data_IF_060908276845
#
_entry.id   IF_060908276845
#
_cell.length_a   1.000
_cell.length_b   1.000
_cell.length_c   1.000
_cell.angle_alpha   90.00
_cell.angle_beta   90.00
_cell.angle_gamma   90.00
#
_symmetry.space_group_name_H-M   'P 1'
#
loop_
_entity.id
_entity.type
_entity.pdbx_description
1 polymer ?
#
# COMPACT_ATOMS: atom_id res chain seq x y z
N UNK A 1 -0.59 -3.38 25.32
CA UNK A 1 0.95 -2.87 26.14
C UNK A 1 1.34 -3.43 24.77
N UNK A 2 1.09 -2.74 23.71
CA UNK A 2 2.22 -2.95 22.12
C UNK A 2 3.57 -1.97 22.58
N UNK A 3 4.62 -2.78 22.95
CA UNK A 3 5.77 -2.56 23.04
C UNK A 3 6.22 -2.15 21.26
N UNK A 4 6.07 -0.93 20.64
CA UNK A 4 6.85 -0.68 19.75
C UNK A 4 8.26 -1.13 19.59
N UNK A 5 7.98 -1.87 18.21
CA UNK A 5 9.44 -2.72 18.16
C UNK A 5 10.72 -1.99 17.68
N UNK A 6 10.30 -0.33 17.68
CA UNK A 6 10.72 0.33 17.80
C UNK A 6 11.59 1.37 19.04
N UNK A 7 12.61 0.87 19.58
CA UNK A 7 13.30 1.59 20.01
C UNK A 7 13.45 3.58 20.31
N UNK A 8 12.93 4.51 21.02
CA UNK A 8 13.17 5.33 20.29
C UNK A 8 14.16 6.44 19.59
N UNK A 9 14.92 5.69 19.23
CA UNK A 9 16.56 6.13 18.52
C UNK A 9 16.20 5.26 17.31
N UNK A 10 15.54 4.55 16.77
CA UNK A 10 15.41 3.97 15.56
C UNK A 10 14.98 4.68 14.34
N UNK A 11 16.25 5.26 13.48
CA UNK A 11 15.36 5.94 12.14
C UNK A 11 15.52 4.60 11.23
N UNK A 12 14.56 4.71 9.78
CA UNK A 12 14.78 4.08 8.71
C UNK A 12 16.42 4.44 8.38
N UNK A 13 17.33 5.52 8.16
CA UNK A 13 18.28 5.63 8.24
C UNK A 13 19.28 4.81 8.84
N UNK A 14 18.89 4.34 10.75
CA UNK A 14 19.86 3.65 10.79
C UNK A 14 19.57 2.02 10.62
N UNK A 15 18.06 1.46 10.22
CA UNK A 15 18.18 0.71 9.77
C UNK A 15 18.66 0.43 7.67
N UNK A 16 18.88 1.41 7.01
CA UNK A 16 19.92 1.14 6.07
C UNK A 16 21.05 0.90 6.63
N UNK A 17 21.67 1.87 7.52
CA UNK A 17 23.13 1.43 7.60
C UNK A 17 23.67 0.08 8.29
N UNK A 18 22.81 -0.75 8.34
CA UNK A 18 23.52 -2.23 8.74
C UNK A 18 22.76 -3.15 7.78
N UNK A 19 23.64 -4.28 6.98
CA UNK A 19 22.81 -5.12 6.32
C UNK A 19 21.87 -5.93 6.84
N UNK A 20 22.00 -6.39 8.34
CA UNK A 20 21.62 -7.45 9.43
C UNK A 20 20.44 -6.75 9.47
N UNK A 21 20.11 -5.50 9.67
CA UNK A 21 18.79 -4.55 10.10
C UNK A 21 18.16 -4.76 8.88
N UNK A 22 18.54 -4.26 7.61
CA UNK A 22 18.18 -4.10 6.79
C UNK A 22 17.49 -5.49 6.01
N UNK A 23 17.85 -6.77 6.14
CA UNK A 23 17.10 -7.74 5.73
C UNK A 23 16.19 -8.28 6.77
N UNK A 24 16.46 -8.16 7.88
CA UNK A 24 15.47 -8.92 9.42
C UNK A 24 14.83 -7.83 9.98
N UNK A 25 14.89 -6.77 9.83
CA UNK A 25 14.31 -5.71 10.49
C UNK A 25 13.06 -4.98 9.70
N UNK A 26 13.69 -4.56 8.49
CA UNK A 26 13.20 -3.39 7.63
C UNK A 26 11.71 -4.02 7.14
N UNK A 27 11.61 -5.10 6.63
CA UNK A 27 10.55 -5.40 6.83
C UNK A 27 8.97 -5.41 7.60
N UNK A 28 9.28 -6.12 8.95
CA UNK A 28 8.84 -5.53 10.35
C UNK A 28 8.61 -4.31 10.59
N UNK A 29 9.29 -3.52 10.05
CA UNK A 29 9.83 -2.11 10.16
C UNK A 29 8.11 -1.45 9.73
N UNK A 30 8.65 -1.58 8.14
CA UNK A 30 8.11 -0.71 6.96
C UNK A 30 6.47 -1.10 7.66
N UNK A 31 6.41 -2.88 7.35
CA UNK A 31 4.49 -3.54 7.86
C UNK A 31 3.73 -2.56 9.13
N UNK A 32 4.58 -2.61 9.86
CA UNK A 32 3.92 -2.29 11.24
C UNK A 32 3.46 -0.96 10.88
N UNK A 33 4.57 -0.07 10.87
CA UNK A 33 3.90 1.40 10.63
C UNK A 33 3.24 1.82 9.21
N UNK A 34 2.87 1.07 8.51
CA UNK A 34 2.35 0.92 7.35
C UNK A 34 0.67 0.60 7.92
N UNK A 35 0.85 -0.88 8.69
CA UNK A 35 -0.57 -0.87 9.52
C UNK A 35 -0.81 0.16 10.15
N UNK A 36 -0.25 0.75 11.34
CA UNK A 36 -1.04 1.59 11.85
C UNK A 36 -1.16 3.07 11.08
N UNK A 37 -0.65 3.02 10.34
CA UNK A 37 -1.00 4.36 9.21
C UNK A 37 -2.78 4.18 9.36
N UNK A 38 -2.41 3.02 8.56
CA UNK A 38 -4.30 2.36 8.06
C UNK A 38 -5.09 2.42 8.96
N UNK A 39 -4.87 1.61 9.70
CA UNK A 39 -5.78 1.06 10.86
C UNK A 39 -5.75 1.60 12.35
N UNK A 40 -4.80 2.59 12.44
CA UNK A 40 -3.83 3.32 13.88
C UNK A 40 -5.24 4.35 14.39
N UNK A 41 -4.89 4.81 15.87
CA UNK A 41 -5.94 6.15 16.05
C UNK A 41 -5.12 7.36 15.54
N UNK A 42 -5.94 8.92 15.51
CA UNK A 42 -5.06 9.66 14.95
C UNK A 42 -4.14 10.05 15.28
N UNK A 43 -3.59 9.46 17.14
CA UNK A 43 -2.38 9.58 17.20
C UNK A 43 -1.48 9.24 17.35
N UNK A 44 -1.43 7.72 16.69
CA UNK A 44 -0.17 6.50 16.32
C UNK A 44 -0.34 6.83 14.67
N UNK A 45 -1.12 7.75 14.05
CA UNK A 45 -1.08 7.91 12.84
C UNK A 45 -0.21 9.17 12.50
N UNK A 46 -0.27 10.28 13.27
CA UNK A 46 1.09 11.74 13.40
C UNK A 46 2.30 11.03 13.69
N UNK A 47 2.37 9.49 14.89
CA UNK A 47 3.69 8.80 15.19
C UNK A 47 4.34 8.53 14.39
N UNK A 48 3.69 8.28 13.07
CA UNK A 48 4.14 7.14 11.73
C UNK A 48 4.36 8.52 10.83
N UNK A 49 4.37 9.69 10.66
CA UNK A 49 4.74 10.71 9.74
C UNK A 49 6.29 10.10 9.28
N UNK A 50 7.00 9.91 10.33
CA UNK A 50 8.51 9.45 9.60
C UNK A 50 8.79 8.45 8.30
N UNK A 51 7.43 7.46 8.23
CA UNK A 51 7.83 6.74 7.57
C UNK A 51 7.05 7.72 5.98
N UNK A 52 5.83 8.54 6.50
CA UNK A 52 5.71 9.38 4.81
C UNK A 52 6.86 10.22 4.59
N UNK A 53 7.52 10.58 5.84
CA UNK A 53 8.85 11.60 5.19
C UNK A 53 9.99 10.84 4.40
N UNK A 54 9.98 9.63 4.78
CA UNK A 54 11.31 8.34 4.28
C UNK A 54 10.44 8.20 2.79
N UNK A 55 9.38 7.59 2.87
CA UNK A 55 8.91 7.29 1.28
C UNK A 55 8.69 8.51 -0.14
N UNK A 56 8.34 10.26 1.08
CA UNK A 56 8.11 10.65 -0.09
C UNK A 56 9.78 11.53 -0.17
N UNK A 57 10.63 11.25 0.87
CA UNK A 57 12.25 11.89 0.41
C UNK A 57 12.91 11.04 -0.64
N UNK A 58 12.36 9.49 -1.03
CA UNK A 58 12.80 8.72 -1.75
C UNK A 58 11.99 9.04 -3.09
N UNK A 59 11.00 9.95 -3.05
CA UNK A 59 10.23 10.09 -4.71
C UNK A 59 10.62 11.75 -4.79
N UNK A 60 10.72 12.88 -4.03
CA UNK A 60 10.98 13.85 -4.18
C UNK A 60 12.33 14.15 -4.95
N UNK A 61 13.23 13.29 -5.03
CA UNK A 61 14.48 13.56 -5.64
C UNK A 61 14.65 13.45 -7.32
N UNK A 62 13.17 13.78 -8.15
CA UNK A 62 13.19 13.72 -9.46
C UNK A 62 13.25 15.36 -9.82
N UNK A 63 13.06 16.00 -8.79
CA UNK A 63 12.64 17.15 -9.03
C UNK A 63 13.94 18.54 -8.97
N UNK A 64 14.74 17.69 -7.53
CA UNK A 64 15.92 18.51 -7.69
C UNK A 64 17.13 18.06 -8.12
N UNK A 65 17.54 18.62 -9.26
CA UNK A 65 18.51 18.91 -10.11
C UNK A 65 19.17 20.15 -9.86
N UNK A 66 19.29 20.23 -8.40
CA UNK A 66 20.56 21.25 -7.78
C UNK A 66 22.18 21.17 -7.44
N UNK A 67 22.86 21.22 -8.71
CA UNK A 67 24.13 21.17 -9.37
C UNK A 67 25.06 21.03 -8.52
N UNK A 68 26.20 20.21 -8.12
CA UNK A 68 27.56 20.63 -7.77
C UNK A 68 28.02 19.79 -6.22
N UNK A 69 27.23 19.42 -5.11
CA UNK A 69 27.76 18.24 -4.13
C UNK A 69 26.50 17.49 -3.56
N UNK A 70 25.52 17.13 -4.29
CA UNK A 70 24.44 15.94 -3.89
C UNK A 70 24.87 14.63 -4.79
N UNK A 71 26.23 14.16 -5.42
CA UNK A 71 26.19 13.04 -6.49
C UNK A 71 26.23 11.53 -5.47
N UNK A 72 27.52 11.86 -4.00
CA UNK A 72 26.97 10.84 -3.39
C UNK A 72 25.83 10.63 -2.39
N UNK A 73 25.21 11.49 -1.71
CA UNK A 73 23.53 11.37 -1.72
C UNK A 73 22.58 10.90 -2.53
N UNK A 74 22.63 11.55 -3.90
CA UNK A 74 21.78 10.90 -4.92
C UNK A 74 21.99 9.49 -5.34
N UNK A 75 23.20 9.12 -5.36
CA UNK A 75 23.39 7.52 -5.72
C UNK A 75 23.09 6.74 -4.89
N UNK A 76 23.09 6.98 -3.54
CA UNK A 76 22.66 6.40 -2.37
C UNK A 76 21.36 6.28 -2.33
N UNK A 77 20.38 7.37 -2.13
CA UNK A 77 19.15 8.00 -2.33
C UNK A 77 18.67 7.37 -3.54
N UNK A 78 19.05 7.06 -4.79
CA UNK A 78 18.76 6.01 -5.98
C UNK A 78 19.09 4.54 -5.45
N UNK A 79 19.61 4.07 -5.12
CA UNK A 79 19.79 2.66 -4.67
C UNK A 79 19.01 2.45 -3.49
N UNK A 80 18.82 3.38 -2.82
CA UNK A 80 18.03 3.02 -1.22
C UNK A 80 16.46 2.99 -2.15
N UNK A 81 16.10 3.83 -2.77
CA UNK A 81 14.41 3.93 -3.87
C UNK A 81 14.79 2.43 -4.53
N UNK A 82 15.33 1.94 -5.63
CA UNK A 82 15.60 0.72 -6.40
C UNK A 82 15.20 -0.32 -5.77
N UNK A 83 16.01 -0.36 -4.44
CA UNK A 83 15.85 -1.58 -3.76
C UNK A 83 14.36 -1.43 -2.92
N UNK A 84 13.70 -0.43 -2.62
CA UNK A 84 12.63 -0.31 -1.17
C UNK A 84 11.20 -0.77 -2.73
N UNK A 85 11.67 -0.45 -3.60
CA UNK A 85 10.89 -0.18 -4.78
C UNK A 85 10.95 -1.93 -5.68
N UNK A 86 11.86 -2.59 -5.21
CA UNK A 86 12.03 -3.87 -6.06
C UNK A 86 11.07 -4.81 -5.05
N UNK A 87 11.82 -4.54 -3.80
CA UNK A 87 11.52 -5.68 -2.47
C UNK A 87 9.87 -5.00 -1.82
N UNK A 88 9.50 -4.04 -1.97
CA UNK A 88 8.58 -3.46 -1.37
C UNK A 88 7.17 -3.05 -2.32
N UNK A 89 6.79 -3.42 -3.41
CA UNK A 89 5.84 -2.91 -4.31
C UNK A 89 4.52 -2.63 -3.77
N UNK A 90 4.17 -3.49 -2.95
CA UNK A 90 2.63 -3.72 -2.64
C UNK A 90 1.98 -2.44 -1.50
N UNK A 91 3.17 -2.61 -0.21
CA UNK A 91 3.44 -1.51 0.75
C UNK A 91 3.43 -0.27 -0.16
N UNK A 92 4.04 -0.05 -0.80
CA UNK A 92 4.18 1.47 -2.05
C UNK A 92 2.90 1.48 -2.62
N UNK A 93 2.26 0.49 -2.99
CA UNK A 93 1.29 0.69 -3.82
C UNK A 93 -0.21 1.11 -2.72
N UNK A 94 -0.39 0.65 -1.71
CA UNK A 94 -1.12 0.69 -0.98
C UNK A 94 -1.20 2.33 0.45
N UNK A 95 0.84 2.77 0.10
CA UNK A 95 0.91 3.71 1.19
C UNK A 95 0.36 5.10 -0.43
N UNK A 96 0.82 5.00 -1.24
CA UNK A 96 0.27 5.93 -2.29
C UNK A 96 -1.36 5.81 -2.80
N UNK A 97 -1.86 4.90 -2.37
CA UNK A 97 -3.40 4.51 -2.12
C UNK A 97 -4.30 5.86 -0.86
N UNK A 98 -3.16 5.24 0.12
CA UNK A 98 -3.73 5.84 1.36
C UNK A 98 -3.18 7.97 1.11
N UNK A 99 -2.56 8.27 0.25
CA UNK A 99 -1.82 9.32 -0.04
C UNK A 99 -2.72 9.91 -0.70
N UNK A 100 -3.93 9.32 -1.58
CA UNK A 100 -4.95 9.38 -2.48
C UNK A 100 -4.05 10.00 -3.82
N UNK A 101 -2.93 9.36 -4.17
CA UNK A 101 -2.35 9.69 -5.91
C UNK A 101 -2.44 7.98 -6.25
N UNK A 102 -3.69 8.12 -7.08
CA UNK A 102 -4.12 6.68 -7.19
C UNK A 102 -2.93 6.31 -9.08
N UNK A 103 -2.45 7.46 -9.35
CA UNK A 103 -1.76 7.14 -10.61
C UNK A 103 -0.69 6.29 -10.19
N UNK A 104 0.48 7.17 -8.97
CA UNK A 104 1.50 5.60 -8.83
C UNK A 104 0.88 4.83 -8.03
N UNK A 105 0.03 4.51 -7.26
CA UNK A 105 -0.85 3.70 -6.88
C UNK A 105 -1.02 2.45 -7.71
N UNK A 106 -1.17 2.63 -8.87
CA UNK A 106 -1.56 2.00 -10.08
C UNK A 106 -0.44 1.50 -10.41
N UNK A 107 0.35 2.02 -11.02
CA UNK A 107 1.95 1.71 -10.94
C UNK A 107 2.72 0.51 -10.31
N UNK A 108 2.70 0.92 -9.09
CA UNK A 108 2.88 0.08 -8.55
C UNK A 108 2.95 -1.26 -7.65
N UNK A 109 1.05 -1.32 -8.16
CA UNK A 109 0.21 -2.92 -8.04
C UNK A 109 0.57 -3.55 -9.45
N UNK A 110 0.59 -2.97 -10.61
CA UNK A 110 1.54 -3.63 -11.68
C UNK A 110 2.29 -3.86 -11.83
N UNK A 111 3.49 -2.90 -11.33
CA UNK A 111 4.82 -4.06 -10.94
C UNK A 111 4.93 -5.02 -10.06
N UNK A 112 3.96 -4.75 -8.89
CA UNK A 112 4.40 -5.74 -8.04
C UNK A 112 3.47 -7.39 -8.01
N UNK A 113 2.90 -7.37 -9.35
CA UNK A 113 1.83 -8.62 -9.97
C UNK A 113 2.83 -9.40 -10.76
N UNK A 114 3.93 -8.58 -11.85
CA UNK A 114 5.20 -8.63 -12.84
C UNK A 114 5.87 -9.05 -11.71
N UNK A 115 6.43 -8.72 -10.46
CA UNK A 115 7.24 -9.56 -9.79
C UNK A 115 7.06 -10.59 -8.74
N UNK A 116 5.44 -10.90 -8.87
CA UNK A 116 4.58 -11.75 -8.10
C UNK A 116 5.30 -12.96 -9.55
N UNK A 117 4.30 -12.82 -11.03
CA UNK A 117 5.11 -13.69 -11.48
C UNK A 117 6.15 -14.45 -11.89
N UNK A 118 7.38 -12.85 -12.46
CA UNK A 118 8.73 -14.01 -11.91
C UNK A 118 8.96 -14.69 -11.01
N UNK A 119 8.69 -14.41 -9.64
CA UNK A 119 9.21 -14.75 -8.43
C UNK A 119 8.09 -16.68 -8.48
N UNK A 120 7.02 -16.59 -8.85
CA UNK A 120 6.19 -17.63 -8.60
C UNK A 120 6.96 -18.35 -10.14
N UNK A 121 7.26 -18.00 -11.49
CA UNK A 121 7.95 -18.81 -12.15
C UNK A 121 9.33 -19.71 -11.48
N UNK A 122 10.00 -18.97 -10.93
CA UNK A 122 11.24 -19.38 -10.54
C UNK A 122 11.42 -20.39 -9.40
N UNK A 123 10.27 -20.42 -8.92
CA UNK A 123 9.88 -20.99 -7.43
C UNK A 123 9.95 -22.87 -8.50
N UNK A 124 10.56 -23.60 -7.57
CA UNK A 124 10.43 -25.03 -7.57
C UNK A 124 9.19 -25.61 -6.94
N UNK A 125 8.77 -26.91 -8.14
CA UNK A 125 7.34 -27.66 -7.76
C UNK A 125 7.43 -28.01 -6.63
N UNK A 126 8.67 -28.22 -6.02
CA UNK A 126 8.81 -29.50 -4.90
C UNK A 126 8.76 -28.28 -3.73
N UNK A 127 8.99 -27.10 -3.83
CA UNK A 127 8.79 -26.23 -2.90
C UNK A 127 7.20 -25.79 -2.32
N UNK A 128 6.77 -26.74 -2.03
CA UNK A 128 5.20 -26.55 -1.54
C UNK A 128 4.84 -25.18 -1.02
N UNK A 129 5.46 -25.26 0.37
CA UNK A 129 5.39 -24.49 1.78
C UNK A 129 5.50 -23.03 0.77
N UNK A 130 6.75 -22.17 0.23
CA UNK A 130 6.79 -21.24 -0.84
C UNK A 130 6.10 -20.94 -1.52
N UNK A 131 5.55 -22.17 -2.38
CA UNK A 131 4.20 -21.84 -3.15
C UNK A 131 3.18 -21.57 -2.58
N UNK A 132 2.98 -22.07 -1.35
CA UNK A 132 1.52 -21.92 -0.48
C UNK A 132 1.49 -20.02 0.14
N UNK A 133 2.67 -19.59 0.08
CA UNK A 133 3.05 -18.42 0.69
C UNK A 133 2.95 -17.56 -0.10
N UNK A 134 3.61 -17.74 -1.65
CA UNK A 134 3.11 -16.85 -2.52
C UNK A 134 2.04 -16.99 -3.27
N UNK A 135 1.32 -18.13 -3.38
CA UNK A 135 -0.17 -17.75 -3.83
C UNK A 135 -1.08 -17.31 -2.94
N UNK A 136 -0.89 -17.13 -1.62
CA UNK A 136 -1.96 -16.10 -0.75
C UNK A 136 -1.66 -14.79 -1.07
N UNK A 137 -0.65 -13.66 -1.62
CA UNK A 137 -0.38 -12.77 -1.77
C UNK A 137 -1.04 -12.58 -2.88
N UNK A 138 -1.65 -13.06 -3.77
CA UNK A 138 -2.17 -12.73 -5.17
C UNK A 138 -3.73 -12.33 -4.52
N UNK A 139 -4.44 -12.44 -3.90
CA UNK A 139 -5.61 -12.18 -3.27
C UNK A 139 -5.67 -10.30 -3.38
N UNK A 140 -4.61 -10.16 -1.87
CA UNK A 140 -4.39 -8.73 -1.83
C UNK A 140 -4.53 -7.89 -3.03
N UNK A 141 -3.50 -8.36 -4.01
CA UNK A 141 -2.67 -7.24 -5.13
C UNK A 141 -4.13 -7.44 -6.11
N UNK A 142 -5.22 -8.50 -6.29
CA UNK A 142 -6.08 -8.39 -6.99
C UNK A 142 -6.93 -7.49 -6.79
N UNK A 143 -7.21 -7.45 -5.51
CA UNK A 143 -8.50 -6.51 -4.93
C UNK A 143 -7.75 -5.29 -4.75
N UNK A 144 -6.78 -4.40 -5.07
CA UNK A 144 -6.07 -3.47 -4.98
C UNK A 144 -6.34 -2.81 -6.22
N UNK A 145 -5.89 -3.66 -7.23
CA UNK A 145 -6.01 -3.53 -8.65
C UNK A 145 -7.44 -3.33 -8.94
N UNK A 146 -8.31 -4.30 -8.43
CA UNK A 146 -9.91 -3.82 -8.81
C UNK A 146 -9.98 -2.69 -8.45
N UNK A 147 -9.77 -2.34 -7.51
CA UNK A 147 -10.26 -1.10 -6.46
C UNK A 147 -10.08 0.14 -7.09
N UNK A 148 -9.00 0.08 -7.64
CA UNK A 148 -7.84 1.12 -8.55
C UNK A 148 -8.87 1.58 -9.54
N UNK A 149 -9.07 0.27 -10.11
CA UNK A 149 -10.03 0.12 -11.77
C UNK A 149 -11.27 0.67 -11.21
N UNK A 150 -11.81 0.52 -10.08
CA UNK A 150 -13.26 0.73 -10.11
C UNK A 150 -13.35 2.06 -9.86
N UNK A 151 -12.03 2.53 -8.75
CA UNK A 151 -12.14 4.12 -8.74
C UNK A 151 -12.08 5.10 -10.08
N UNK A 152 -11.19 5.02 -10.97
CA UNK A 152 -10.74 5.23 -12.18
C UNK A 152 -12.14 5.25 -12.95
N UNK A 153 -13.32 4.37 -12.93
CA UNK A 153 -14.40 4.29 -13.80
C UNK A 153 -15.68 5.12 -13.39
N UNK A 154 -15.55 5.18 -11.45
CA UNK A 154 -16.41 6.19 -10.97
C UNK A 154 -15.83 7.31 -10.63
N UNK A 155 -14.80 7.68 -10.89
CA UNK A 155 -13.87 9.07 -10.57
C UNK A 155 -15.43 11.03 -11.10
N UNK A 156 -15.21 10.13 -12.12
CA UNK A 156 -16.74 11.45 -12.48
C UNK A 156 -17.63 11.27 -11.83
N UNK A 157 -18.13 10.23 -10.86
CA UNK A 157 -19.40 10.25 -10.20
C UNK A 157 -19.02 10.94 -8.72
N UNK A 158 -17.37 10.50 -8.00
CA UNK A 158 -17.12 11.21 -7.33
C UNK A 158 -16.51 12.85 -6.70
N UNK A 159 -16.49 12.91 -8.18
CA UNK A 159 -16.19 14.37 -8.64
C UNK A 159 -17.34 15.29 -8.71
N UNK A 160 -18.56 14.38 -8.73
CA UNK A 160 -19.64 15.47 -8.84
C UNK A 160 -20.77 15.26 -7.46
N UNK A 161 -20.25 13.95 -6.65
CA UNK A 161 -21.16 13.84 -5.09
C UNK A 161 -20.01 14.90 -4.99
N UNK A 162 -19.09 15.26 -4.70
CA UNK A 162 -17.54 16.23 -3.52
C UNK A 162 -18.61 17.73 -4.44
N UNK A 163 -18.28 17.95 -5.21
CA UNK A 163 -19.30 19.22 -6.00
C UNK A 163 -20.41 19.29 -5.50
N UNK A 164 -21.14 17.95 -5.32
CA UNK A 164 -22.69 18.50 -4.82
C UNK A 164 -23.09 18.02 -3.28
N UNK A 165 -22.21 18.12 -2.94
CA UNK A 165 -22.02 17.95 -1.09
C UNK A 165 -21.57 19.70 -0.84
N UNK A 166 -21.21 20.28 -1.56
CA UNK A 166 -20.49 21.74 -1.78
C UNK A 166 -21.72 22.64 -2.01
N UNK A 167 -23.52 21.80 -2.48
CA UNK A 167 -24.28 22.72 -3.52
C UNK A 167 -25.79 22.21 -2.71
N UNK A 168 -25.54 21.38 -1.37
CA UNK A 168 -26.28 21.00 -0.37
C UNK A 168 -27.79 20.73 -0.97
N UNK A 169 -28.13 19.95 -2.57
CA UNK A 169 -29.51 19.84 -2.87
C UNK A 169 -29.90 18.68 -2.16
N UNK A 170 -31.26 18.77 -2.50
CA UNK A 170 -31.86 17.31 -1.31
C UNK A 170 -32.24 16.20 -2.50
N UNK A 171 -31.64 16.21 -3.36
CA UNK A 171 -31.75 15.08 -4.50
C UNK A 171 -30.53 13.87 -4.57
N UNK A 172 -29.55 14.36 -3.05
CA UNK A 172 -28.13 13.73 -2.59
C UNK A 172 -28.42 12.24 -2.83
N UNK A 173 -29.53 11.79 -2.51
CA UNK A 173 -29.70 10.79 -1.76
C UNK A 173 -29.59 9.32 -2.75
N UNK A 174 -30.19 10.03 -3.90
CA UNK A 174 -29.94 9.31 -5.30
C UNK A 174 -28.52 8.63 -5.63
N UNK A 175 -27.56 9.64 -5.73
CA UNK A 175 -26.76 9.43 -6.38
C UNK A 175 -25.35 8.51 -5.65
N UNK A 176 -25.62 9.06 -4.04
CA UNK A 176 -24.73 8.12 -2.95
C UNK A 176 -25.69 6.72 -2.92
N UNK A 177 -26.77 6.29 -3.33
CA UNK A 177 -26.84 5.19 -2.75
C UNK A 177 -26.70 4.25 -4.31
N UNK A 178 -26.91 4.87 -5.66
CA UNK A 178 -26.34 4.58 -6.86
C UNK A 178 -24.19 4.01 -6.61
N UNK A 179 -24.11 4.62 -6.12
CA UNK A 179 -22.64 4.43 -5.94
C UNK A 179 -22.30 3.33 -4.72
N UNK A 180 -23.32 3.22 -3.81
CA UNK A 180 -23.07 2.51 -2.76
C UNK A 180 -23.46 0.74 -2.97
N UNK A 181 -24.23 0.86 -4.38
CA UNK A 181 -24.80 -0.58 -4.96
C UNK A 181 -23.61 -0.65 -6.61
N UNK A 182 -23.04 0.56 -6.56
CA UNK A 182 -21.95 0.11 -8.14
C UNK A 182 -20.80 -0.43 -6.63
N UNK A 183 -20.61 -0.47 -5.69
CA UNK A 183 -19.56 -0.78 -5.05
C UNK A 183 -19.75 -1.86 -4.56
N UNK A 184 -20.88 -2.50 -4.00
CA UNK A 184 -21.28 -3.78 -3.40
C UNK A 184 -21.83 -4.30 -5.01
N UNK A 185 -22.25 -4.34 -6.20
CA UNK A 185 -21.85 -4.86 -7.30
C UNK A 185 -20.83 -5.38 -7.65
N UNK A 186 -20.51 -4.69 -8.48
CA UNK A 186 -18.92 -4.23 -8.59
C UNK A 186 -17.32 -5.12 -7.84
N UNK A 187 -17.57 -4.52 -6.47
CA UNK A 187 -16.24 -5.05 -5.87
C UNK A 187 -17.00 -6.06 -4.96
N UNK A 188 -17.65 -5.44 -3.67
CA UNK A 188 -18.12 -7.08 -2.72
C UNK A 188 -18.49 -7.85 -3.34
N UNK A 189 -19.40 -7.92 -4.19
CA UNK A 189 -20.06 -9.24 -4.98
C UNK A 189 -18.62 -9.97 -5.21
N UNK A 190 -17.71 -9.59 -5.92
CA UNK A 190 -16.66 -10.23 -6.28
C UNK A 190 -15.77 -10.58 -5.57
N UNK A 191 -15.51 -9.86 -4.43
CA UNK A 191 -14.58 -10.09 -3.36
C UNK A 191 -14.64 -11.31 -2.22
N UNK A 192 -14.16 -12.68 -2.73
CA UNK A 192 -14.15 -13.57 -1.87
C UNK A 192 -13.45 -12.98 -0.39
N UNK A 193 -13.82 -14.33 0.51
CA UNK A 193 -12.87 -14.16 1.55
C UNK A 193 -12.12 -15.19 1.70
N UNK A 194 -10.55 -14.85 2.44
CA UNK A 194 -10.16 -15.90 2.04
C UNK A 194 -10.26 -17.15 2.84
N UNK A 195 -10.01 -18.37 2.48
CA UNK A 195 -10.45 -19.59 3.12
C UNK A 195 -9.83 -19.87 4.48
N UNK A 196 -10.94 -20.05 6.17
CA UNK A 196 -10.74 -19.83 7.06
C UNK A 196 -9.21 -20.79 7.38
N UNK A 197 -9.29 -22.17 6.57
CA UNK A 197 -8.64 -23.16 7.42
C UNK A 197 -6.87 -23.23 6.76
N UNK A 198 -7.18 -22.18 5.32
CA UNK A 198 -5.73 -22.91 4.27
C UNK A 198 -5.01 -21.34 4.19
N UNK A 199 -5.96 -20.58 4.73
CA UNK A 199 -5.22 -18.97 4.57
C UNK A 199 -4.47 -18.86 5.58
N UNK A 200 -3.43 -18.13 6.09
CA UNK A 200 -2.50 -18.10 7.10
C UNK A 200 -3.08 -16.19 7.79
N UNK A 201 -3.31 -16.02 9.08
CA UNK A 201 -3.71 -14.82 9.63
C UNK A 201 -2.99 -13.68 9.05
N UNK A 202 -2.06 -13.90 8.68
CA UNK A 202 -1.19 -12.64 7.84
C UNK A 202 -2.07 -12.37 6.59
N UNK A 203 -2.42 -13.24 6.12
CA UNK A 203 -3.32 -12.88 4.84
C UNK A 203 -4.40 -12.01 5.24
N UNK A 204 -5.17 -12.99 5.98
CA UNK A 204 -6.55 -12.57 6.02
C UNK A 204 -6.69 -11.23 6.96
N UNK A 205 -5.46 -10.73 7.78
CA UNK A 205 -4.85 -9.15 8.51
C UNK A 205 -4.79 -8.64 7.07
N UNK A 206 -3.77 -8.90 6.05
CA UNK A 206 -3.97 -8.33 4.76
C UNK A 206 -5.16 -7.97 3.90
N UNK A 207 -6.20 -8.60 3.74
CA UNK A 207 -7.34 -8.72 3.03
C UNK A 207 -7.87 -7.53 4.20
N UNK A 208 -8.57 -7.83 4.86
CA UNK A 208 -9.29 -6.78 5.77
C UNK A 208 -8.93 -5.69 6.45
N UNK A 209 -7.34 -5.37 6.52
CA UNK A 209 -7.44 -4.22 6.69
C UNK A 209 -7.21 -3.33 5.54
N UNK A 210 -7.22 -3.83 4.22
CA UNK A 210 -6.93 -3.16 3.09
C UNK A 210 -8.54 -3.14 2.59
N UNK A 211 -9.28 -3.38 2.61
CA UNK A 211 -10.86 -3.69 2.51
C UNK A 211 -11.25 -2.62 3.21
N UNK A 212 -10.70 -2.24 4.51
CA UNK A 212 -11.43 -1.40 5.65
C UNK A 212 -10.53 0.13 4.72
N UNK A 213 -9.26 0.19 4.35
CA UNK A 213 -9.53 1.16 3.97
C UNK A 213 -9.74 1.23 2.52
N UNK A 214 -10.04 0.53 1.48
CA UNK A 214 -10.79 1.04 0.13
C UNK A 214 -11.87 1.88 0.53
N UNK A 215 -13.06 1.56 1.68
CA UNK A 215 -14.06 2.00 1.87
C UNK A 215 -13.86 3.12 2.57
N UNK A 216 -12.96 3.39 3.29
CA UNK A 216 -12.40 5.08 3.92
C UNK A 216 -11.93 5.81 2.92
N UNK A 217 -10.82 5.37 1.48
CA UNK A 217 -10.76 6.07 0.82
C UNK A 217 -11.90 6.29 -0.43
N UNK A 218 -12.98 5.61 -0.37
CA UNK A 218 -14.72 6.09 -1.31
C UNK A 218 -15.70 6.48 -1.04
#
# INVERSE_FOLDING_TARGET
MSKHIFIANTTFDTLWSNAYQLNYLMPYAIRSKLKLLISGSEQEQLEQEDLCQFFNSLSAISNASSLTTATSNSETTFVKRSYIEKQYPFELATFFLYQKDFDRSKYYIQYAKEQFLLHWSQLSRLNEYGRKTTIQLIQPYHELDQFLVFLEHNLPLLKNLENRYLTNNKNDITTRDLFLERIHKDLISQWQLPDVIRSSIQTWDDVVTNRALFLDVS
#
